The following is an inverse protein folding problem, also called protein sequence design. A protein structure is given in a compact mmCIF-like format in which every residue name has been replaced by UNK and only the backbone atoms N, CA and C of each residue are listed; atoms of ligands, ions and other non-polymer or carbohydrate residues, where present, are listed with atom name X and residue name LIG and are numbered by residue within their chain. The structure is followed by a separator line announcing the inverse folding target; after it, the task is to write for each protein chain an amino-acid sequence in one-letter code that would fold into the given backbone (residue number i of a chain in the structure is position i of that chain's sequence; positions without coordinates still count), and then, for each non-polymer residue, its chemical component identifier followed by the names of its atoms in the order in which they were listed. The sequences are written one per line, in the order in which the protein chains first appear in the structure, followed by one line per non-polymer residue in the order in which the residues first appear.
data_IF_716496111432
#
_entry.id   IF_716496111432
#
_cell.length_a   1.000
_cell.length_b   1.000
_cell.length_c   1.000
_cell.angle_alpha   90.00
_cell.angle_beta   90.00
_cell.angle_gamma   90.00
#
_symmetry.space_group_name_H-M   'P 1'
#
loop_
_entity.id
_entity.type
_entity.pdbx_description
1 polymer ?
#
# COMPACT_ATOMS: atom_id res chain seq x y z
N UNK A 1 -19.43 -28.66 -16.51
CA UNK A 1 -20.25 -28.43 -15.48
C UNK A 1 -18.91 -28.28 -14.32
N UNK A 2 -18.09 -28.94 -14.15
CA UNK A 2 -17.23 -29.46 -13.39
C UNK A 2 -15.80 -27.59 -13.53
N UNK A 3 -15.79 -27.43 -14.81
CA UNK A 3 -15.01 -26.45 -14.70
C UNK A 3 -15.66 -25.13 -14.61
N UNK A 4 -17.02 -24.70 -15.05
CA UNK A 4 -17.60 -23.81 -14.85
C UNK A 4 -17.97 -23.62 -13.12
N UNK A 5 -17.99 -24.62 -12.29
CA UNK A 5 -17.51 -24.17 -10.73
C UNK A 5 -16.69 -23.63 -10.48
N UNK A 6 -15.52 -24.22 -10.95
CA UNK A 6 -14.26 -23.82 -10.75
C UNK A 6 -13.65 -22.67 -10.55
N UNK A 7 -14.41 -22.09 -12.16
CA UNK A 7 -14.16 -20.69 -12.22
C UNK A 7 -14.82 -19.89 -11.47
N UNK A 8 -15.89 -20.31 -11.40
CA UNK A 8 -17.04 -19.31 -10.01
C UNK A 8 -16.37 -19.28 -8.86
N UNK A 9 -15.58 -20.50 -8.57
CA UNK A 9 -15.20 -20.02 -7.17
C UNK A 9 -13.81 -19.21 -7.46
N UNK A 10 -12.50 -19.34 -8.19
CA UNK A 10 -12.07 -18.47 -8.51
C UNK A 10 -12.12 -17.21 -8.55
N UNK A 11 -13.29 -16.59 -8.98
CA UNK A 11 -13.59 -15.55 -9.38
C UNK A 11 -13.93 -15.11 -8.36
N UNK A 12 -15.04 -15.60 -7.36
CA UNK A 12 -15.79 -15.61 -5.79
C UNK A 12 -14.37 -14.92 -5.19
N UNK A 13 -13.14 -16.03 -5.08
CA UNK A 13 -12.01 -15.78 -4.47
C UNK A 13 -11.75 -14.58 -4.63
N UNK A 14 -11.02 -14.13 -5.89
CA UNK A 14 -10.29 -13.09 -6.45
C UNK A 14 -11.05 -11.69 -6.02
N UNK A 15 -12.39 -11.65 -6.06
CA UNK A 15 -13.14 -10.71 -5.86
C UNK A 15 -12.89 -10.48 -4.40
N UNK A 16 -13.01 -11.62 -3.12
CA UNK A 16 -12.85 -11.30 -2.45
C UNK A 16 -11.67 -10.84 -1.49
N UNK A 17 -10.47 -11.08 -2.57
CA UNK A 17 -9.21 -10.96 -1.89
C UNK A 17 -8.79 -9.14 -2.22
N UNK A 18 -9.78 -8.68 -3.49
CA UNK A 18 -10.01 -7.61 -3.62
C UNK A 18 -10.88 -6.33 -3.16
N UNK A 19 -12.07 -7.11 -2.40
CA UNK A 19 -12.54 -6.15 -1.37
C UNK A 19 -11.64 -5.90 0.34
N UNK A 20 -11.17 -7.23 0.24
CA UNK A 20 -10.26 -7.19 1.86
C UNK A 20 -9.13 -5.99 1.57
N UNK A 21 -8.73 -6.18 0.43
CA UNK A 21 -7.69 -4.78 0.57
C UNK A 21 -8.14 -3.35 0.39
N UNK A 22 -9.03 -3.32 -0.52
CA UNK A 22 -10.00 -2.07 0.08
C UNK A 22 -10.39 -1.83 0.85
N UNK A 23 -10.68 -2.33 1.53
CA UNK A 23 -11.68 -3.01 3.30
C UNK A 23 -10.12 -2.00 4.53
N UNK A 24 -9.43 -2.80 4.12
CA UNK A 24 -7.92 -2.41 4.64
C UNK A 24 -7.20 -0.71 4.60
N UNK A 25 -7.22 -1.04 3.26
CA UNK A 25 -6.67 0.94 2.78
C UNK A 25 -7.86 1.60 3.26
N UNK A 26 -9.29 1.17 3.26
CA UNK A 26 -10.22 2.67 3.77
C UNK A 26 -10.31 2.19 5.42
N UNK A 27 -9.55 1.29 5.66
CA UNK A 27 -9.71 1.55 7.26
C UNK A 27 -8.36 2.66 8.18
N UNK A 28 -7.16 2.26 7.44
CA UNK A 28 -6.41 3.02 7.51
C UNK A 28 -6.44 4.33 7.22
N UNK A 29 -6.73 4.55 6.21
CA UNK A 29 -7.15 6.20 5.63
C UNK A 29 -8.06 6.87 6.61
N UNK A 30 -9.62 5.98 6.99
CA UNK A 30 -9.96 6.85 8.03
C UNK A 30 -9.71 6.69 9.41
N UNK A 31 -9.29 6.18 9.60
CA UNK A 31 -8.21 6.10 11.04
C UNK A 31 -7.18 7.43 10.69
N UNK A 32 -6.46 7.50 9.43
CA UNK A 32 -5.73 8.53 9.36
C UNK A 32 -6.56 9.68 9.38
N UNK A 33 -7.09 9.87 8.52
CA UNK A 33 -8.11 11.11 8.62
C UNK A 33 -9.14 11.90 10.06
N UNK A 34 -9.25 10.46 10.72
CA UNK A 34 -9.56 10.75 12.66
C UNK A 34 -8.41 10.75 13.48
N UNK A 35 -7.03 10.99 12.69
CA UNK A 35 -5.74 11.33 13.59
C UNK A 35 -5.19 10.30 14.44
N UNK A 36 -5.58 8.97 14.09
CA UNK A 36 -5.48 7.99 15.23
C UNK A 36 -4.31 6.89 14.58
N UNK A 37 -2.90 7.64 14.56
CA UNK A 37 -2.14 7.73 13.99
C UNK A 37 -1.56 6.04 14.36
N UNK A 38 -1.43 5.82 15.40
CA UNK A 38 -1.16 4.25 15.69
C UNK A 38 -2.14 3.51 14.71
N UNK A 39 -3.32 3.32 15.17
CA UNK A 39 -4.29 2.82 14.51
C UNK A 39 -4.09 2.39 12.62
N UNK A 40 -4.00 3.77 12.00
CA UNK A 40 -3.86 4.06 10.90
C UNK A 40 -2.52 3.15 10.25
N UNK A 41 -1.31 3.31 11.19
CA UNK A 41 0.14 2.50 10.74
C UNK A 41 -0.31 1.00 11.05
N UNK A 42 -1.02 0.24 11.63
CA UNK A 42 -1.12 -0.93 11.91
C UNK A 42 -2.44 -1.55 10.69
N UNK A 43 -3.27 -1.26 10.34
CA UNK A 43 -4.07 -1.34 9.03
C UNK A 43 -3.08 -1.22 7.72
N UNK A 44 -2.12 -0.36 8.00
CA UNK A 44 -1.42 -0.19 6.41
C UNK A 44 -0.74 -0.84 6.64
N UNK A 45 0.20 -2.04 7.75
CA UNK A 45 0.89 -2.72 8.36
C UNK A 45 0.59 -3.94 7.76
N UNK A 46 -1.29 -4.00 8.38
CA UNK A 46 -1.79 -5.26 7.86
C UNK A 46 -1.92 -5.38 6.84
N UNK A 47 -2.32 -4.29 5.72
CA UNK A 47 -2.29 -4.41 4.20
C UNK A 47 -1.27 -4.94 3.21
N UNK A 48 -0.26 -4.77 4.10
CA UNK A 48 0.92 -4.77 3.22
C UNK A 48 0.89 -6.35 3.41
N UNK A 49 1.11 -7.31 4.61
CA UNK A 49 1.40 -8.47 4.79
C UNK A 49 0.23 -9.38 4.24
N UNK A 50 -1.25 -8.49 3.99
CA UNK A 50 -2.37 -9.55 3.56
C UNK A 50 -1.96 -9.54 1.97
N UNK A 51 -1.27 -8.28 1.36
CA UNK A 51 -1.27 -8.20 -0.18
C UNK A 51 0.16 -7.23 -0.43
N UNK A 52 1.06 -8.11 -0.66
CA UNK A 52 2.89 -7.54 -0.45
C UNK A 52 2.97 -6.91 -2.12
N UNK A 53 1.82 -7.09 -3.02
CA UNK A 53 2.01 -6.66 -4.21
C UNK A 53 0.97 -5.73 -4.36
N UNK A 54 0.63 -5.39 -3.37
CA UNK A 54 -0.33 -4.26 -3.74
C UNK A 54 0.38 -3.03 -3.91
N UNK A 55 0.56 -2.00 -4.49
CA UNK A 55 1.54 -0.72 -4.83
C UNK A 55 0.84 0.37 -4.50
N UNK A 56 -0.25 0.34 -4.47
CA UNK A 56 -1.58 1.66 -3.60
C UNK A 56 -0.97 1.78 -1.92
N UNK A 57 -0.86 0.21 -1.69
CA UNK A 57 -0.71 0.26 -0.25
C UNK A 57 0.88 0.91 -0.04
N UNK A 58 1.43 0.53 -0.76
CA UNK A 58 3.08 1.23 -0.25
C UNK A 58 2.80 2.87 -0.78
N UNK A 59 2.35 3.10 -1.73
CA UNK A 59 2.32 4.48 -1.63
C UNK A 59 1.62 5.00 -0.50
N UNK A 60 0.32 4.77 -0.29
CA UNK A 60 -0.46 5.48 0.22
C UNK A 60 0.48 5.61 1.96
N UNK A 61 1.01 4.30 2.15
CA UNK A 61 1.30 4.11 3.85
C UNK A 61 2.60 5.15 3.75
N UNK A 62 3.52 4.74 2.62
CA UNK A 62 4.93 5.60 2.23
C UNK A 62 4.54 7.21 2.48
N UNK A 63 3.34 7.65 2.00
CA UNK A 63 2.90 9.12 2.17
C UNK A 63 2.67 9.13 3.15
N UNK A 64 1.76 8.48 4.12
CA UNK A 64 1.58 8.67 5.48
C UNK A 64 2.62 8.68 6.23
N UNK A 65 3.94 7.80 5.81
CA UNK A 65 4.88 8.20 7.05
C UNK A 65 5.56 9.52 7.11
N UNK A 66 5.63 9.82 5.61
CA UNK A 66 6.31 11.00 5.15
C UNK A 66 5.67 12.59 5.65
N UNK A 67 3.90 12.08 6.14
CA UNK A 67 3.53 13.25 6.38
C UNK A 67 3.24 13.53 8.27
N UNK A 68 3.44 12.42 8.97
CA UNK A 68 4.17 11.89 9.90
C UNK A 68 5.43 12.15 10.56
N UNK A 69 6.13 13.10 9.69
CA UNK A 69 7.73 13.38 9.63
C UNK A 69 8.17 12.10 10.01
N UNK A 70 7.97 10.45 9.79
CA UNK A 70 9.09 9.88 9.59
C UNK A 70 9.81 9.60 8.43
N UNK A 71 10.43 9.83 8.26
CA UNK A 71 10.95 9.62 6.71
C UNK A 71 12.28 8.74 6.21
N UNK A 72 12.43 8.38 7.71
CA UNK A 72 13.69 6.98 7.85
C UNK A 72 12.80 5.92 7.21
N UNK A 73 11.45 5.68 8.15
CA UNK A 73 10.67 4.70 8.06
C UNK A 73 9.93 5.02 6.86
N UNK A 74 9.55 5.70 6.06
CA UNK A 74 9.01 5.90 4.63
C UNK A 74 10.42 5.35 3.70
N UNK A 75 11.49 5.88 4.00
CA UNK A 75 12.92 5.31 3.33
C UNK A 75 12.92 3.63 3.06
N UNK A 76 12.31 2.91 4.28
CA UNK A 76 13.07 1.58 4.51
C UNK A 76 11.35 1.07 3.47
N UNK A 77 10.36 1.73 3.86
CA UNK A 77 9.70 0.96 2.70
C UNK A 77 9.24 1.30 1.93
N UNK A 78 10.15 2.27 0.81
CA UNK A 78 10.29 2.45 -0.30
C UNK A 78 11.65 1.60 -0.57
N UNK A 79 12.66 1.05 -0.04
CA UNK A 79 13.79 0.01 -0.70
C UNK A 79 12.15 -1.52 -0.60
N UNK A 80 11.42 -1.55 0.35
CA UNK A 80 10.92 -2.69 0.15
C UNK A 80 10.30 -2.83 -0.92
N UNK A 81 9.70 -1.89 -1.05
CA UNK A 81 9.00 -1.70 -2.37
C UNK A 81 9.53 -2.23 -3.52
N UNK A 82 10.82 -1.06 -3.77
CA UNK A 82 11.64 -1.44 -5.05
C UNK A 82 11.58 -3.28 -4.95
N UNK A 83 12.14 -3.92 -4.00
CA UNK A 83 12.53 -5.28 -3.79
C UNK A 83 11.60 -5.65 -4.38
N UNK A 84 9.96 -5.58 -3.65
CA UNK A 84 8.68 -6.96 -3.99
C UNK A 84 8.47 -6.67 -5.85
N UNK A 85 7.31 -6.94 -6.06
CA UNK A 85 6.84 -7.18 -7.42
C UNK A 85 5.94 -6.33 -7.33
N UNK A 86 5.41 -5.21 -6.33
CA UNK A 86 4.35 -4.64 -6.43
C UNK A 86 4.38 -3.67 -7.96
N UNK A 87 3.57 -3.39 -9.02
CA UNK A 87 3.96 -2.16 -10.01
C UNK A 87 2.95 -0.93 -9.53
N UNK A 88 3.98 0.06 -9.72
CA UNK A 88 2.60 1.11 -9.39
C UNK A 88 3.19 2.01 -10.66
N UNK A 89 3.18 1.36 -11.65
CA UNK A 89 2.99 2.36 -12.70
C UNK A 89 1.94 2.98 -13.07
N UNK A 90 0.90 2.67 -12.53
CA UNK A 90 0.03 3.41 -13.04
C UNK A 90 -1.00 4.25 -11.49
N UNK A 91 -0.35 4.23 -10.75
CA UNK A 91 -0.79 4.45 -9.23
C UNK A 91 -0.25 6.10 -8.65
N UNK A 92 -1.24 6.68 -8.38
CA UNK A 92 -0.82 8.08 -8.51
C UNK A 92 -0.21 8.65 -7.02
N UNK A 93 -0.82 7.59 -6.18
CA UNK A 93 0.07 7.82 -4.49
C UNK A 93 1.42 7.50 -4.62
N UNK A 94 1.56 6.27 -5.39
CA UNK A 94 3.12 5.93 -6.04
C UNK A 94 3.59 6.80 -6.38
N UNK A 95 3.12 7.04 -7.38
CA UNK A 95 4.20 7.80 -8.52
C UNK A 95 4.37 9.63 -7.18
N UNK A 96 3.80 9.82 -6.36
CA UNK A 96 4.02 11.29 -5.83
C UNK A 96 4.87 10.29 -4.57
N UNK A 97 4.78 9.39 -4.24
CA UNK A 97 5.91 9.03 -3.27
C UNK A 97 7.31 8.49 -3.77
N UNK A 98 7.27 7.97 -4.81
CA UNK A 98 8.88 7.89 -5.41
C UNK A 98 9.21 9.05 -5.82
N UNK A 99 8.84 10.63 -6.30
CA UNK A 99 9.23 11.82 -6.88
C UNK A 99 9.55 12.46 -5.01
N UNK A 100 9.19 12.35 -4.22
CA UNK A 100 9.40 12.58 -2.95
C UNK A 100 11.00 11.58 -2.27
N UNK A 101 11.11 10.74 -2.41
CA UNK A 101 11.92 9.85 -2.10
C UNK A 101 12.95 10.39 -3.13
N UNK A 102 12.94 10.04 -4.00
CA UNK A 102 13.93 10.59 -5.37
C UNK A 102 14.61 11.81 -5.06
N UNK A 103 13.64 12.76 -4.47
CA UNK A 103 14.17 14.35 -4.72
C UNK A 103 15.13 14.37 -3.08
N UNK A 104 14.56 13.89 -1.95
CA UNK A 104 15.17 13.94 -0.97
C UNK A 104 16.82 13.07 -1.14
N UNK A 105 16.85 12.18 -1.89
CA UNK A 105 18.02 11.34 -2.32
C UNK A 105 18.94 11.99 -3.13
N UNK A 106 18.28 12.88 -3.43
CA UNK A 106 18.94 13.69 -4.92
C UNK A 106 19.58 15.07 -4.10
N UNK A 107 18.98 15.08 -2.76
CA UNK A 107 19.45 16.19 -2.03
C UNK A 107 20.52 16.02 -1.54
N UNK A 108 20.84 14.89 -1.06
CA UNK A 108 21.69 14.50 -0.21
C UNK A 108 23.78 15.10 -1.30
N UNK A 109 23.26 14.99 -2.54
CA UNK A 109 24.20 15.40 -3.16
C UNK A 109 24.62 16.61 -2.72
#
# INVERSE_FOLDING_TARGET
EHAESALQKLQKEYTKDEEQRKMLLLLAVNAELQKEWERAAVYYEQLLLYAPEFAEGYGKYGLFLLRRGQKNSSRRLYVLYRSSKADGTDCKSVEIWEKQMESETGEGK
#
